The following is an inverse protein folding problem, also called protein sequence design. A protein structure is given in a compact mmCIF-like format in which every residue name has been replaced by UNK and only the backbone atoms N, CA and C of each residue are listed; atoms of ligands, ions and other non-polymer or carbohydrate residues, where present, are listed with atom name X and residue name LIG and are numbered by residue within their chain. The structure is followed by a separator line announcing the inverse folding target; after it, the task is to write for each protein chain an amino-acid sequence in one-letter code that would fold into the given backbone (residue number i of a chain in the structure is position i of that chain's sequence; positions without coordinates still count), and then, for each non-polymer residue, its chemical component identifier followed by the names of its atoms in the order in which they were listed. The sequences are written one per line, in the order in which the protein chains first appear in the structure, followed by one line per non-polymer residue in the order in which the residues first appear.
data_IF_812320013136
#
_entry.id   IF_812320013136
#
_cell.length_a   1.000
_cell.length_b   1.000
_cell.length_c   1.000
_cell.angle_alpha   90.00
_cell.angle_beta   90.00
_cell.angle_gamma   90.00
#
_symmetry.space_group_name_H-M   'P 1'
#
loop_
_entity.id
_entity.type
_entity.pdbx_description
1 polymer ?
#
# COMPACT_ATOMS: atom_id res chain seq x y z
N UNK A 1 10.07 -6.98 1.19
CA UNK A 1 9.07 -6.55 0.38
C UNK A 1 9.81 -5.76 -0.67
N UNK A 2 9.65 -5.69 -2.21
CA UNK A 2 8.96 -4.83 -3.18
C UNK A 2 8.34 -4.71 -3.33
N UNK A 3 8.09 -2.99 -2.97
CA UNK A 3 6.81 -2.52 -3.14
C UNK A 3 6.26 -2.36 -5.01
N UNK A 4 7.52 -2.03 -5.35
CA UNK A 4 6.86 -1.62 -6.69
C UNK A 4 6.63 -2.88 -7.27
N UNK A 5 7.04 -4.09 -7.58
CA UNK A 5 6.40 -5.45 -8.22
C UNK A 5 4.98 -5.73 -7.37
N UNK A 6 4.96 -5.21 -6.10
CA UNK A 6 3.30 -5.38 -5.63
C UNK A 6 2.27 -4.60 -6.51
N UNK A 7 2.85 -3.37 -6.30
CA UNK A 7 2.09 -2.13 -7.11
C UNK A 7 1.68 -3.00 -8.46
N UNK A 8 2.78 -3.00 -9.52
CA UNK A 8 2.04 -3.07 -10.72
C UNK A 8 1.67 -5.23 -10.55
N UNK A 9 1.41 -5.84 -9.89
CA UNK A 9 0.44 -7.20 -9.89
C UNK A 9 -0.61 -6.84 -9.19
N UNK A 10 -0.90 -5.73 -7.83
CA UNK A 10 -2.00 -5.05 -7.63
C UNK A 10 -2.87 -4.02 -7.64
N UNK A 11 -2.36 -3.16 -8.79
CA UNK A 11 -3.01 -2.12 -9.32
C UNK A 11 -4.16 -2.07 -9.81
N UNK A 12 -5.40 -0.97 -8.78
CA UNK A 12 -6.66 -1.06 -9.20
C UNK A 12 -7.30 -2.76 -8.85
N UNK A 13 -6.50 -3.60 -7.98
CA UNK A 13 -7.38 -4.35 -7.11
C UNK A 13 -7.64 -4.30 -5.93
N UNK A 14 -8.79 -4.96 -5.42
CA UNK A 14 -9.05 -5.19 -4.69
C UNK A 14 -8.08 -5.57 -3.15
N UNK A 15 -7.76 -5.12 -2.46
CA UNK A 15 -6.65 -5.27 -1.82
C UNK A 15 -7.42 -5.26 0.14
N UNK A 16 -6.87 -6.67 1.49
CA UNK A 16 -6.75 -6.52 2.42
C UNK A 16 -5.03 -5.76 2.70
N UNK A 17 -4.55 -5.05 3.69
CA UNK A 17 -3.65 -4.65 3.56
C UNK A 17 -3.40 -4.39 5.24
N UNK A 18 -2.47 -5.34 5.87
CA UNK A 18 -2.27 -5.79 7.36
C UNK A 18 -1.25 -4.65 7.81
N UNK A 19 -1.17 -3.68 8.38
CA UNK A 19 -0.47 -2.78 9.19
C UNK A 19 0.99 -3.71 10.47
N UNK A 20 2.05 -2.99 10.81
CA UNK A 20 3.00 -3.34 11.79
C UNK A 20 2.16 -3.60 12.99
N UNK A 21 0.79 -2.86 13.22
CA UNK A 21 0.05 -2.67 14.17
C UNK A 21 -1.15 -4.16 14.03
N UNK A 22 -1.08 -5.07 14.05
CA UNK A 22 -2.19 -5.86 12.90
C UNK A 22 -3.54 -5.28 12.41
N UNK A 23 -3.48 -4.26 12.26
CA UNK A 23 -4.58 -3.26 12.02
C UNK A 23 -5.27 -3.59 10.36
N UNK A 24 -6.37 -3.59 10.26
CA UNK A 24 -6.61 -4.39 8.94
C UNK A 24 -7.41 -2.89 7.98
N UNK A 25 -6.87 -2.54 6.67
CA UNK A 25 -7.51 -1.90 5.81
C UNK A 25 -7.92 -2.35 4.52
N UNK A 26 -8.73 -2.38 3.89
CA UNK A 26 -9.46 -2.78 3.07
C UNK A 26 -10.03 -1.43 1.84
N UNK A 27 -9.37 -1.75 0.44
CA UNK A 27 -9.61 -0.75 -0.66
C UNK A 27 -8.74 -1.50 -1.94
N UNK A 28 -8.99 -0.39 -2.72
CA UNK A 28 -8.67 -0.51 -3.97
C UNK A 28 -6.26 0.01 -4.38
N UNK A 29 -5.83 -0.70 -4.62
CA UNK A 29 -4.56 0.05 -4.49
C UNK A 29 -4.26 1.15 -6.06
N UNK A 30 -4.27 2.17 -5.82
CA UNK A 30 -4.53 3.59 -6.51
C UNK A 30 -3.57 3.76 -7.18
N UNK A 31 -2.26 4.07 -6.50
CA UNK A 31 -0.83 4.61 -6.76
C UNK A 31 0.33 3.58 -6.05
N UNK A 32 1.93 4.12 -6.31
CA UNK A 32 3.02 3.93 -5.71
C UNK A 32 3.79 4.86 -5.84
N UNK A 33 4.22 4.85 -4.58
CA UNK A 33 5.40 6.42 -4.63
C UNK A 33 6.42 6.01 -4.49
N UNK A 34 7.39 6.28 -5.24
CA UNK A 34 9.16 6.02 -5.34
C UNK A 34 9.40 6.47 -4.23
N UNK A 35 10.64 5.78 -3.59
CA UNK A 35 11.25 6.45 -2.88
C UNK A 35 11.78 7.81 -3.27
N UNK A 36 12.47 8.41 -4.02
CA UNK A 36 13.26 9.51 -4.57
C UNK A 36 11.68 10.50 -4.79
N UNK A 37 10.76 9.99 -4.85
CA UNK A 37 9.62 11.28 -4.78
C UNK A 37 9.45 11.16 -3.20
N UNK A 38 9.44 10.82 -2.12
CA UNK A 38 8.81 10.65 -0.81
C UNK A 38 9.49 11.16 0.07
N UNK A 39 9.23 12.31 1.13
CA UNK A 39 10.13 12.73 2.03
C UNK A 39 10.65 11.82 3.30
N UNK A 40 10.23 10.26 3.20
CA UNK A 40 10.88 9.86 3.99
C UNK A 40 11.81 8.61 3.06
N UNK A 41 12.00 8.99 1.99
CA UNK A 41 12.84 8.32 1.33
C UNK A 41 12.97 6.63 1.30
N UNK A 42 10.68 6.91 1.27
CA UNK A 42 10.66 4.84 0.84
C UNK A 42 9.79 4.36 0.25
N UNK A 43 9.65 3.80 0.27
CA UNK A 43 8.70 3.42 -1.59
C UNK A 43 7.25 3.17 -0.81
N UNK A 44 6.34 3.56 -1.10
CA UNK A 44 4.84 3.68 -0.70
C UNK A 44 4.17 3.33 -1.48
N UNK A 45 2.20 3.03 -0.86
CA UNK A 45 1.30 2.58 -1.92
C UNK A 45 0.10 3.26 -1.33
N UNK A 46 -0.15 3.99 -2.28
CA UNK A 46 -1.97 4.56 -2.02
C UNK A 46 -3.41 3.83 -1.97
N UNK A 47 -3.78 3.44 -1.07
CA UNK A 47 -5.19 2.62 -1.12
C UNK A 47 -6.36 3.75 -0.65
N UNK A 48 -7.10 3.04 -1.55
CA UNK A 48 -8.11 3.96 -2.16
C UNK A 48 -9.20 3.50 -1.08
N UNK A 49 -9.83 3.66 -0.33
CA UNK A 49 -10.52 2.77 0.99
C UNK A 49 -11.95 3.69 0.45
N UNK A 50 -13.04 3.09 0.93
CA UNK A 50 -14.90 4.03 1.46
C UNK A 50 -13.98 5.49 2.03
N UNK A 51 -13.21 5.63 2.79
CA UNK A 51 -12.74 6.54 3.72
C UNK A 51 -12.42 7.56 3.53
N UNK A 52 -11.86 7.60 2.26
CA UNK A 52 -10.47 8.39 1.22
C UNK A 52 -9.31 7.29 1.34
N UNK A 53 -8.34 8.13 0.99
CA UNK A 53 -7.27 7.47 0.83
C UNK A 53 -6.09 7.25 1.34
N UNK A 54 -5.26 6.41 1.68
CA UNK A 54 -4.50 5.90 2.73
C UNK A 54 -3.16 5.89 2.58
N UNK A 55 -1.97 6.51 2.58
CA UNK A 55 -0.64 6.09 2.15
C UNK A 55 0.24 5.21 3.26
N UNK A 56 0.56 4.29 2.92
CA UNK A 56 1.37 3.00 3.52
C UNK A 56 2.74 3.19 3.21
N UNK A 57 3.73 3.33 3.61
CA UNK A 57 5.34 3.17 3.83
C UNK A 57 5.52 1.52 3.46
N UNK A 58 6.45 0.84 2.78
CA UNK A 58 7.27 -0.42 3.19
C UNK A 58 7.44 -0.77 4.48
N UNK A 59 7.71 0.06 5.47
CA UNK A 59 8.07 -0.88 7.01
C UNK A 59 6.73 -0.39 7.88
N UNK A 60 5.87 0.47 7.06
CA UNK A 60 4.20 0.15 7.67
C UNK A 60 3.19 -0.90 7.37
N UNK A 61 3.51 -1.90 6.29
CA UNK A 61 2.73 -2.99 5.76
C UNK A 61 3.52 -4.31 6.22
N UNK A 62 2.92 -5.50 6.99
CA UNK A 62 2.97 -6.06 7.29
C UNK A 62 2.64 -7.55 6.38
N UNK A 63 1.58 -7.00 5.88
CA UNK A 63 0.90 -8.62 4.91
C UNK A 63 -0.25 -7.18 3.47
N UNK A 64 -0.20 -7.93 2.49
CA UNK A 64 -0.95 -7.67 1.93
C UNK A 64 -1.81 -9.08 0.88
N UNK A 65 -2.81 -8.74 0.77
CA UNK A 65 -3.68 -10.00 0.45
C UNK A 65 -5.15 -9.70 -0.55
N UNK A 66 -5.19 -10.25 -1.98
CA UNK A 66 -5.93 -10.50 -2.26
C UNK A 66 -7.51 -10.78 -2.13
N UNK A 67 -8.79 -9.94 -2.56
CA UNK A 67 -10.09 -10.69 -2.20
C UNK A 67 -10.34 -11.05 -3.57
#
# INVERSE_FOLDING_TARGET
MDLKKIFEKFVDKKVIITDIDEKRFMGIIDDYIDAEDNYSNKEGIILNTKSGLYEFTKDDIKKIELI
#
